data_IF_216351323980
#
_entry.id   IF_216351323980
#
_cell.length_a   1.000
_cell.length_b   1.000
_cell.length_c   1.000
_cell.angle_alpha   90.00
_cell.angle_beta   90.00
_cell.angle_gamma   90.00
#
_symmetry.space_group_name_H-M   'P 1'
#
loop_
_entity.id
_entity.type
_entity.pdbx_description
1 polymer ?
#
# COMPACT_ATOMS: atom_id res chain seq x y z
N UNK A 1 4.08 -10.62 -1.46
CA UNK A 1 4.70 -9.40 -2.39
C UNK A 1 4.22 -8.40 -1.24
N UNK A 2 5.72 -7.82 -1.10
CA UNK A 2 5.58 -6.60 -0.17
C UNK A 2 4.92 -5.28 -0.65
N UNK A 3 4.42 -4.66 -0.09
CA UNK A 3 2.89 -3.81 -0.51
C UNK A 3 4.03 -2.38 -1.55
N UNK A 4 5.32 -2.10 -1.34
CA UNK A 4 5.61 -1.10 -1.59
C UNK A 4 6.74 -0.92 -2.43
N UNK A 5 6.87 -2.35 -3.17
CA UNK A 5 7.83 -2.42 -4.00
C UNK A 5 7.24 -1.85 -5.50
N UNK A 6 6.36 -1.87 -5.26
CA UNK A 6 4.92 -1.85 -6.88
C UNK A 6 5.41 -0.11 -7.21
N UNK A 7 5.47 0.65 -6.65
CA UNK A 7 5.61 2.32 -6.70
C UNK A 7 6.80 2.44 -7.73
N UNK A 8 7.68 2.32 -6.66
CA UNK A 8 8.83 1.76 -7.28
C UNK A 8 8.97 1.73 -8.36
N UNK A 9 8.33 0.76 -9.12
CA UNK A 9 9.05 -0.03 -10.13
C UNK A 9 8.57 0.41 -11.05
N UNK A 10 7.78 1.58 -11.60
CA UNK A 10 7.33 2.17 -12.81
C UNK A 10 7.43 3.89 -12.80
N UNK A 11 8.28 4.58 -11.74
CA UNK A 11 8.70 5.62 -11.58
C UNK A 11 10.06 5.79 -12.27
N UNK A 12 10.66 4.58 -11.53
CA UNK A 12 12.37 3.94 -12.03
C UNK A 12 12.44 2.69 -12.74
N UNK A 13 11.69 2.80 -13.49
CA UNK A 13 11.78 1.52 -14.72
C UNK A 13 13.28 1.86 -15.53
N UNK A 14 13.60 3.06 -16.04
CA UNK A 14 14.89 3.30 -16.81
C UNK A 14 15.61 3.51 -16.06
N UNK A 15 15.32 3.71 -14.69
CA UNK A 15 16.85 3.57 -13.88
C UNK A 15 17.32 2.57 -13.03
N UNK A 16 16.55 1.81 -13.37
CA UNK A 16 16.71 0.55 -12.14
C UNK A 16 16.65 -1.08 -13.26
N UNK A 17 17.16 -1.77 -12.60
CA UNK A 17 16.75 -3.54 -12.67
C UNK A 17 15.85 -4.14 -11.26
N UNK A 18 15.02 -4.85 -12.11
CA UNK A 18 14.23 -5.15 -10.84
C UNK A 18 14.67 -6.89 -11.03
N UNK A 19 14.87 -7.60 -9.89
CA UNK A 19 14.18 -8.43 -9.23
C UNK A 19 12.98 -9.67 -8.51
N UNK A 20 12.59 -10.02 -9.50
CA UNK A 20 11.58 -10.67 -8.22
C UNK A 20 12.00 -11.98 -7.48
N UNK A 21 12.03 -11.78 -5.96
CA UNK A 21 12.13 -12.67 -5.31
C UNK A 21 10.89 -13.35 -4.76
N UNK A 22 11.00 -14.87 -5.22
CA UNK A 22 9.99 -15.87 -4.68
C UNK A 22 10.18 -16.02 -3.23
N UNK A 23 8.90 -15.67 -2.06
CA UNK A 23 9.01 -15.55 -0.70
C UNK A 23 8.89 -16.84 0.12
N UNK A 24 8.41 -17.42 -0.58
CA UNK A 24 8.23 -18.79 -0.28
C UNK A 24 9.65 -19.86 -0.49
N UNK A 25 10.37 -19.44 -1.44
CA UNK A 25 11.44 -19.87 -1.99
C UNK A 25 12.78 -19.30 -2.37
N UNK A 26 13.77 -18.19 -1.35
CA UNK A 26 14.78 -17.15 -0.93
C UNK A 26 15.81 -17.85 -2.01
N UNK A 27 16.35 -17.03 -2.96
CA UNK A 27 17.45 -17.26 -3.42
C UNK A 27 18.94 -16.90 -2.30
N UNK A 28 19.59 -17.91 -2.28
CA UNK A 28 20.76 -18.18 -1.12
C UNK A 28 21.35 -16.70 -0.94
N UNK A 29 21.81 -16.24 -2.32
CA UNK A 29 22.50 -15.13 -2.83
C UNK A 29 21.39 -13.75 -2.39
N UNK A 30 20.56 -13.87 -2.04
CA UNK A 30 19.58 -12.64 -1.47
C UNK A 30 19.61 -12.65 -0.83
N UNK A 31 19.58 -13.79 0.51
CA UNK A 31 19.71 -13.83 2.02
C UNK A 31 20.86 -13.65 2.29
N UNK A 32 21.83 -13.75 1.73
CA UNK A 32 23.20 -13.56 2.18
C UNK A 32 23.61 -12.30 2.32
N UNK A 33 23.22 -11.35 1.00
CA UNK A 33 22.56 -10.23 1.14
C UNK A 33 22.45 -9.42 2.23
N UNK A 34 21.41 -10.03 2.65
CA UNK A 34 19.92 -9.06 3.37
C UNK A 34 21.08 -9.35 4.29
N UNK A 35 21.43 -10.62 4.93
CA UNK A 35 22.23 -10.83 6.51
C UNK A 35 23.27 -9.85 6.71
N UNK A 36 24.15 -9.00 5.88
CA UNK A 36 25.09 -8.01 5.75
C UNK A 36 25.01 -6.70 6.67
N UNK A 37 23.06 -6.49 6.05
CA UNK A 37 23.02 -5.24 7.08
C UNK A 37 21.69 -5.79 7.91
N UNK A 38 21.20 -6.54 8.60
CA UNK A 38 19.86 -6.92 9.54
C UNK A 38 20.31 -8.68 10.03
N UNK A 39 20.20 -8.82 10.78
CA UNK A 39 20.17 -10.02 11.63
C UNK A 39 18.53 -10.65 11.69
N UNK A 40 17.81 -10.30 11.04
CA UNK A 40 16.06 -10.67 10.97
C UNK A 40 15.93 -11.49 9.50
N UNK A 41 14.70 -12.35 9.86
CA UNK A 41 14.12 -12.78 8.19
C UNK A 41 14.13 -12.32 7.37
N UNK A 42 15.12 -12.22 6.38
CA UNK A 42 15.07 -11.41 5.28
C UNK A 42 13.90 -11.23 4.88
N UNK A 43 14.10 -9.76 4.20
CA UNK A 43 12.06 -9.57 2.99
C UNK A 43 12.32 -8.76 2.28
N UNK A 44 11.64 -7.60 1.49
CA UNK A 44 11.70 -7.24 0.71
C UNK A 44 10.71 -6.34 0.81
N UNK A 45 11.51 -4.69 -0.12
CA UNK A 45 12.88 -4.80 -0.64
C UNK A 45 14.01 -4.75 -0.19
N UNK A 46 15.02 -5.34 -0.95
CA UNK A 46 16.04 -5.02 -0.80
C UNK A 46 16.98 -4.14 -1.92
N UNK A 47 17.32 -3.00 -1.75
CA UNK A 47 17.94 -1.95 -2.75
C UNK A 47 19.69 -2.25 -2.73
N UNK A 48 20.07 -2.59 -3.94
CA UNK A 48 21.54 -2.24 -4.19
C UNK A 48 21.84 -1.68 -4.82
N UNK A 49 22.45 -0.57 -4.77
CA UNK A 49 23.35 0.73 -5.20
C UNK A 49 24.36 1.48 -4.64
N UNK A 50 25.05 1.87 -5.59
CA UNK A 50 26.75 1.88 -5.42
C UNK A 50 27.85 1.44 -4.32
N UNK A 51 27.45 -0.07 -4.22
CA UNK A 51 28.44 -1.28 -3.38
C UNK A 51 27.38 -0.63 -2.06
N UNK A 52 26.38 -0.30 -1.53
CA UNK A 52 25.58 -0.25 -0.67
C UNK A 52 24.06 -0.91 -0.46
N UNK A 53 23.49 -1.95 -0.07
CA UNK A 53 22.71 -2.67 0.63
C UNK A 53 21.92 -1.89 1.14
N UNK A 54 20.52 -1.42 0.97
CA UNK A 54 19.69 -0.66 1.74
C UNK A 54 18.28 -1.65 1.43
N UNK A 55 17.32 -1.86 3.23
CA UNK A 55 16.66 -2.21 3.15
C UNK A 55 15.30 -1.36 3.86
N UNK A 56 14.49 -2.08 4.30
CA UNK A 56 13.36 -1.48 4.79
C UNK A 56 12.54 -0.32 3.30
N UNK A 57 11.30 -0.57 3.45
CA UNK A 57 10.49 0.10 2.27
C UNK A 57 10.69 1.17 2.06
N UNK A 58 10.36 1.91 3.30
CA UNK A 58 10.04 3.24 3.56
C UNK A 58 11.82 3.99 3.48
N UNK A 59 13.03 3.51 4.00
CA UNK A 59 14.30 4.07 3.34
C UNK A 59 14.19 3.59 2.42
N UNK A 60 14.29 2.52 1.71
CA UNK A 60 14.24 2.02 0.20
C UNK A 60 13.80 3.46 -0.59
N UNK A 61 12.28 3.74 -0.21
CA UNK A 61 11.89 4.73 -1.07
C UNK A 61 12.19 6.28 -0.77
N UNK A 62 12.63 6.60 -0.18
CA UNK A 62 13.13 8.05 0.32
C UNK A 62 14.67 7.64 -0.31
N UNK A 63 15.59 6.82 -0.01
CA UNK A 63 16.49 6.83 -0.55
C UNK A 63 16.82 7.05 -2.50
N UNK A 64 15.61 6.29 -2.84
CA UNK A 64 15.50 6.14 -4.36
C UNK A 64 14.80 7.52 -4.84
N UNK A 65 14.18 8.39 -3.92
CA UNK A 65 13.66 9.92 -4.41
C UNK A 65 14.58 10.29 -4.75
N UNK A 66 15.59 10.70 -3.15
CA UNK A 66 16.51 11.21 -3.02
C UNK A 66 18.29 11.74 -4.08
N UNK A 67 18.47 10.22 -4.12
CA UNK A 67 19.62 9.80 -5.02
C UNK A 67 19.49 9.32 -6.15
N UNK A 68 18.63 8.90 -6.96
CA UNK A 68 18.23 8.44 -7.99
C UNK A 68 17.43 9.49 -9.08
N UNK A 69 15.96 9.70 -8.18
CA UNK A 69 14.71 10.74 -9.02
C UNK A 69 15.10 12.05 -8.77
N UNK A 70 15.69 12.83 -7.43
CA UNK A 70 16.15 14.08 -7.26
C UNK A 70 17.40 14.51 -8.70
N UNK A 71 18.16 13.68 -9.12
CA UNK A 71 19.02 13.74 -10.91
C UNK A 71 18.31 14.16 -11.99
N UNK A 72 16.81 13.72 -11.94
CA UNK A 72 16.03 13.65 -12.85
C UNK A 72 14.90 14.96 -12.79
N UNK A 73 14.89 15.86 -12.53
CA UNK A 73 13.99 17.15 -12.23
C UNK A 73 12.77 16.57 -11.72
N UNK A 74 12.22 15.40 -10.92
CA UNK A 74 11.41 15.15 -10.26
C UNK A 74 11.24 15.19 -8.98
N UNK A 75 10.60 15.94 -8.16
CA UNK A 75 10.33 16.33 -6.39
C UNK A 75 9.37 15.11 -6.67
N UNK A 76 9.86 13.96 -5.98
CA UNK A 76 9.00 13.07 -5.80
C UNK A 76 9.01 13.31 -3.67
N UNK A 77 10.10 13.85 -3.01
CA UNK A 77 10.05 13.69 -1.47
C UNK A 77 8.80 14.69 -0.86
N UNK A 78 8.36 15.91 -1.93
CA UNK A 78 8.07 16.80 -0.85
C UNK A 78 8.44 17.23 0.23
N UNK A 79 7.44 18.13 0.53
CA UNK A 79 7.77 18.42 2.00
C UNK A 79 7.72 17.39 3.43
N UNK A 80 9.34 17.35 3.68
CA UNK A 80 9.71 15.97 4.90
C UNK A 80 8.44 16.51 5.90
N UNK A 81 7.78 17.90 6.22
CA UNK A 81 6.96 17.84 7.60
C UNK A 81 5.31 17.43 7.48
N UNK A 82 5.32 17.58 5.90
CA UNK A 82 3.92 17.48 5.62
C UNK A 82 3.62 16.12 4.99
N UNK A 83 5.16 15.17 4.73
CA UNK A 83 4.60 13.55 4.34
C UNK A 83 4.78 13.28 6.00
N UNK A 84 5.59 13.45 6.87
CA UNK A 84 5.64 12.89 8.28
C UNK A 84 4.15 13.51 8.81
N UNK A 85 3.56 14.40 8.78
CA UNK A 85 2.66 14.30 9.46
C UNK A 85 1.36 13.79 8.43
N UNK A 86 1.10 13.33 7.51
CA UNK A 86 0.44 12.38 6.71
C UNK A 86 0.47 11.27 6.93
N UNK A 87 1.55 10.94 7.24
CA UNK A 87 1.82 9.00 7.60
C UNK A 87 1.49 9.01 8.88
N UNK A 88 1.37 9.49 9.93
CA UNK A 88 0.90 10.12 11.36
C UNK A 88 -0.83 9.72 11.18
N UNK A 89 -1.34 10.66 10.54
CA UNK A 89 -2.62 10.27 10.41
C UNK A 89 -3.24 9.36 9.25
N UNK A 90 -2.31 8.43 8.59
CA UNK A 90 -2.39 7.59 7.71
C UNK A 90 -2.40 5.96 8.52
N UNK A 91 -1.74 6.19 9.28
CA UNK A 91 -1.30 4.53 10.28
C UNK A 91 -2.41 3.96 10.92
N UNK A 92 -3.33 5.19 11.61
CA UNK A 92 -4.64 4.76 11.95
C UNK A 92 -5.29 3.79 10.93
N UNK A 93 -5.64 4.66 9.66
CA UNK A 93 -6.24 3.94 8.60
C UNK A 93 -6.03 2.28 8.10
N UNK A 94 -4.89 2.47 8.19
CA UNK A 94 -3.96 1.64 7.68
C UNK A 94 -3.92 0.02 8.82
N UNK A 95 -4.28 -0.09 9.99
CA UNK A 95 -4.40 -0.26 11.07
C UNK A 95 -5.86 -0.75 10.72
N UNK A 96 -6.96 -0.15 11.17
CA UNK A 96 -8.19 -0.38 10.99
C UNK A 96 -8.71 -1.08 9.84
N UNK A 97 -8.22 -0.76 9.10
CA UNK A 97 -8.03 -1.87 7.12
C UNK A 97 -7.92 -2.93 7.64
N UNK A 98 -6.51 -3.30 8.18
CA UNK A 98 -6.38 -4.31 8.13
C UNK A 98 -7.09 -5.31 9.68
N UNK A 99 -7.43 -4.59 10.21
CA UNK A 99 -8.22 -4.82 11.59
C UNK A 99 -9.86 -5.76 10.63
N UNK A 100 -10.19 -4.64 10.09
CA UNK A 100 -11.24 -5.59 8.76
C UNK A 100 -11.05 -6.37 8.23
N UNK A 101 -9.90 -6.34 7.70
CA UNK A 101 -9.77 -7.76 7.07
C UNK A 101 -9.01 -9.19 7.77
N UNK A 102 -8.79 -8.91 9.14
CA UNK A 102 -8.79 -9.82 10.31
C UNK A 102 -9.84 -10.49 10.85
N UNK A 103 -10.70 -9.57 10.91
CA UNK A 103 -12.28 -9.96 11.64
C UNK A 103 -12.40 -11.23 11.55
N UNK A 104 -12.72 -11.65 12.65
CA UNK A 104 -13.50 -13.35 12.40
C UNK A 104 -14.83 -13.68 12.29
N UNK A 105 -15.93 -13.22 12.56
CA UNK A 105 -17.18 -12.90 12.47
C UNK A 105 -17.87 -11.61 12.04
N UNK A 106 -18.96 -11.43 11.49
CA UNK A 106 -19.68 -9.84 11.27
C UNK A 106 -20.10 -9.07 12.33
N UNK A 107 -19.49 -9.23 14.03
CA UNK A 107 -19.77 -8.30 14.61
C UNK A 107 -18.59 -7.30 14.78
N UNK A 108 -17.67 -8.53 14.75
CA UNK A 108 -15.92 -8.01 14.40
C UNK A 108 -15.76 -6.81 13.26
N UNK A 109 -16.86 -7.54 12.42
CA UNK A 109 -16.42 -6.76 11.40
C UNK A 109 -17.06 -5.33 11.33
N UNK A 110 -18.43 -5.89 11.78
CA UNK A 110 -18.77 -4.11 12.10
C UNK A 110 -17.65 -3.17 12.38
N UNK A 111 -17.44 -3.71 13.58
CA UNK A 111 -16.40 -2.59 15.22
C UNK A 111 -15.50 -2.62 13.92
N UNK A 112 -14.99 -3.11 13.67
CA UNK A 112 -13.59 -2.83 12.64
C UNK A 112 -13.74 -1.62 11.48
N UNK A 113 -15.33 -1.94 10.91
CA UNK A 113 -15.73 -0.99 9.61
C UNK A 113 -15.82 0.27 10.14
N UNK A 114 -16.25 0.48 11.30
CA UNK A 114 -16.99 1.84 12.27
C UNK A 114 -15.28 2.36 12.70
N UNK A 115 -14.83 1.72 12.98
CA UNK A 115 -13.31 2.34 13.45
C UNK A 115 -12.26 2.56 12.12
N UNK A 116 -12.56 2.04 11.16
CA UNK A 116 -12.14 2.71 9.69
C UNK A 116 -12.48 3.52 9.13
N UNK A 117 -13.73 3.75 9.71
CA UNK A 117 -14.60 5.10 8.67
C UNK A 117 -14.17 6.42 9.42
N UNK A 118 -13.82 6.08 11.20
CA UNK A 118 -13.52 7.14 12.19
C UNK A 118 -12.21 7.59 11.56
N UNK A 119 -11.31 6.82 11.13
CA UNK A 119 -9.91 7.18 10.99
C UNK A 119 -9.74 7.64 9.13
N UNK A 120 -11.27 7.30 8.53
CA UNK A 120 -11.30 8.10 7.36
C UNK A 120 -11.48 9.30 7.67
N UNK A 121 -12.27 10.06 8.46
CA UNK A 121 -12.74 11.29 9.23
C UNK A 121 -11.69 12.35 9.74
N UNK A 122 -10.59 11.43 10.17
CA UNK A 122 -9.62 12.13 10.74
C UNK A 122 -8.76 12.49 9.71
N UNK A 123 -8.55 11.49 8.33
CA UNK A 123 -7.74 11.58 6.96
C UNK A 123 -8.49 12.68 6.27
N UNK A 124 -9.72 12.83 6.29
CA UNK A 124 -10.89 13.88 5.17
C UNK A 124 -10.59 15.27 6.13
N UNK A 125 -10.30 15.48 7.31
CA UNK A 125 -10.05 16.35 7.92
C UNK A 125 -8.69 17.37 7.60
N UNK A 126 -7.59 16.27 7.84
CA UNK A 126 -6.56 16.59 7.43
C UNK A 126 -6.10 17.00 5.85
N UNK A 127 -6.80 16.35 5.17
CA UNK A 127 -6.39 16.96 3.63
C UNK A 127 -6.87 17.95 3.10
N UNK A 128 -5.93 18.66 2.51
CA UNK A 128 -6.21 20.13 2.19
C UNK A 128 -7.64 20.21 1.15
N UNK A 129 -8.06 20.82 0.90
CA UNK A 129 -9.92 21.05 0.06
C UNK A 129 -9.08 21.65 -1.32
N UNK A 130 -8.25 22.02 -1.44
CA UNK A 130 -7.46 23.24 -2.42
C UNK A 130 -6.40 22.47 -3.54
N UNK A 131 -6.27 21.19 -2.96
CA UNK A 131 -5.39 20.30 -3.57
C UNK A 131 -5.63 19.04 -3.29
N UNK A 132 -4.80 17.76 -4.68
CA UNK A 132 -5.85 16.64 -4.44
C UNK A 132 -4.69 15.63 -4.20
N UNK A 133 -3.56 16.08 -3.71
CA UNK A 133 -2.10 15.66 -3.18
C UNK A 133 -1.50 15.99 -2.32
N UNK A 134 -0.92 15.49 -1.03
CA UNK A 134 -0.45 16.03 0.20
C UNK A 134 0.29 17.23 -0.16
N UNK A 135 1.46 16.63 -0.77
CA UNK A 135 2.63 18.06 -0.90
C UNK A 135 2.22 19.09 -2.46
N UNK A 136 0.44 19.71 -2.70
CA UNK A 136 0.28 20.18 -3.42
C UNK A 136 0.61 19.10 -5.41
N UNK A 137 1.69 18.35 -5.07
CA UNK A 137 1.70 17.66 -5.71
C UNK A 137 2.09 15.44 -5.58
N UNK A 138 2.45 15.11 -6.26
CA UNK A 138 2.36 13.74 -6.35
C UNK A 138 3.96 13.28 -5.31
N UNK A 139 3.44 12.96 -4.42
CA UNK A 139 4.78 12.89 -3.70
C UNK A 139 5.39 11.73 -3.00
N UNK A 140 6.58 11.66 -2.23
CA UNK A 140 6.50 10.24 -0.94
C UNK A 140 5.73 9.99 0.03
N UNK A 141 4.53 10.50 0.27
CA UNK A 141 3.49 10.68 1.04
C UNK A 141 2.44 9.21 0.05
N UNK A 142 2.05 9.58 -1.47
CA UNK A 142 1.40 9.24 -1.69
C UNK A 142 2.17 7.75 -2.23
N UNK A 143 3.86 7.77 -2.84
CA UNK A 143 4.42 6.67 -2.81
C UNK A 143 4.39 5.58 -1.40
N UNK A 144 4.47 6.08 -0.48
CA UNK A 144 4.29 4.84 1.08
C UNK A 144 2.86 4.16 1.15
N UNK A 145 1.93 4.80 0.93
CA UNK A 145 0.71 4.95 0.61
C UNK A 145 0.09 3.27 -0.01
N UNK A 146 0.29 4.33 -1.62
CA UNK A 146 -0.64 3.95 -2.74
C UNK A 146 -0.52 2.51 -3.01
N UNK A 147 0.00 1.38 -2.39
CA UNK A 147 -0.27 -0.29 -2.15
C UNK A 147 -1.62 -0.06 -1.53
N UNK A 148 -1.64 0.55 -0.59
CA UNK A 148 -3.02 0.22 0.51
C UNK A 148 -3.56 0.85 0.03
N UNK A 149 -4.22 1.88 -0.69
CA UNK A 149 -4.97 2.37 -1.48
C UNK A 149 -5.49 1.58 -2.07
N UNK A 150 -4.52 1.14 -3.65
CA UNK A 150 -5.14 0.14 -3.96
C UNK A 150 -5.60 -1.26 -3.85
N UNK A 151 -5.26 -1.82 -2.47
CA UNK A 151 -5.93 -3.04 -2.22
C UNK A 151 -7.10 -2.68 -1.08
N UNK A 152 -7.22 -1.51 -0.56
CA UNK A 152 -8.43 -1.47 0.00
C UNK A 152 -9.19 -1.86 -1.18
N UNK A 153 -9.38 -0.71 -1.89
CA UNK A 153 -10.50 -1.03 -2.74
C UNK A 153 -10.78 -2.11 -3.51
N UNK A 154 -9.83 -3.31 -3.67
CA UNK A 154 -9.83 -4.95 -4.36
C UNK A 154 -10.81 -5.39 -3.04
N UNK A 155 -9.90 -5.70 -1.96
CA UNK A 155 -10.07 -6.75 -0.77
C UNK A 155 -11.00 -6.39 0.25
N UNK A 156 -11.25 -4.73 0.43
CA UNK A 156 -13.00 -4.75 0.71
C UNK A 156 -13.95 -5.22 0.14
N UNK A 157 -14.27 -5.29 -0.75
CA UNK A 157 -15.33 -5.29 -1.91
C UNK A 157 -15.20 -7.03 -1.60
N UNK A 158 -13.69 -7.79 -2.35
CA UNK A 158 -14.35 -8.90 -2.46
C UNK A 158 -14.34 -9.79 -1.32
N UNK A 159 -13.50 -9.49 -0.07
CA UNK A 159 -13.93 -9.91 1.30
C UNK A 159 -14.97 -9.58 1.93
N UNK A 160 -15.46 -8.26 2.19
CA UNK A 160 -16.12 -7.46 2.38
C UNK A 160 -17.86 -6.87 2.73
N UNK A 161 -17.61 -7.14 1.59
CA UNK A 161 -19.05 -6.98 0.38
C UNK A 161 -18.89 -5.32 0.35
N UNK A 162 -17.61 -4.48 0.60
CA UNK A 162 -17.83 -3.05 1.13
C UNK A 162 -17.57 -2.18 -0.37
N UNK A 163 -18.17 -1.65 -1.01
CA UNK A 163 -17.49 -0.86 -2.51
C UNK A 163 -17.03 0.59 -1.45
N UNK A 164 -15.96 0.34 -1.63
CA UNK A 164 -15.01 1.67 -0.88
C UNK A 164 -15.39 2.89 -1.28
N UNK A 165 -15.76 2.72 -2.52
CA UNK A 165 -15.88 4.38 -3.55
C UNK A 165 -17.46 4.54 -3.52
N UNK A 166 -18.10 3.66 -2.85
CA UNK A 166 -19.48 4.71 -2.71
C UNK A 166 -19.59 5.26 -0.95
N UNK A 167 -18.79 4.23 -0.32
CA UNK A 167 -18.88 4.50 1.05
C UNK A 167 -17.92 5.82 1.56
N UNK A 168 -17.12 6.21 0.68
CA UNK A 168 -16.31 7.15 0.72
C UNK A 168 -17.31 8.63 -0.02
N UNK A 169 -18.19 8.38 -0.48
CA UNK A 169 -19.34 10.19 -0.51
C UNK A 169 -19.01 11.13 0.00
N UNK A 170 -19.46 10.52 1.65
CA UNK A 170 -19.37 11.95 2.40
C UNK A 170 -18.11 12.27 3.03
N UNK A 171 -16.96 11.94 2.62
CA UNK A 171 -16.07 11.80 2.82
C UNK A 171 -15.07 12.55 1.27
N UNK A 172 -15.58 13.78 0.56
CA UNK A 172 -15.32 14.15 -0.82
C UNK A 172 -13.83 14.11 -0.93
N UNK A 173 -12.80 14.63 0.30
CA UNK A 173 -11.68 14.88 0.02
C UNK A 173 -10.71 13.52 -0.53
N UNK A 174 -11.14 12.36 0.69
CA UNK A 174 -10.48 11.79 0.46
C UNK A 174 -10.66 10.40 -0.20
N UNK A 175 -12.33 11.13 -0.65
CA UNK A 175 -12.58 10.14 -1.81
C UNK A 175 -11.87 10.57 -3.50
N UNK A 176 -11.76 11.50 -3.93
CA UNK A 176 -10.66 12.74 -4.74
C UNK A 176 -9.50 12.17 -4.65
N UNK A 177 -8.63 12.24 -3.05
CA UNK A 177 -7.29 11.69 -3.32
C UNK A 177 -7.13 10.53 -3.36
N UNK A 178 -7.85 9.30 -2.62
CA UNK A 178 -7.83 7.85 -2.74
C UNK A 178 -7.61 7.57 -4.62
N UNK A 179 -8.98 8.15 -5.26
CA UNK A 179 -9.08 7.62 -6.06
C UNK A 179 -7.88 7.97 -7.47
N UNK A 180 -7.26 9.62 -7.22
CA UNK A 180 -6.40 10.03 -8.03
C UNK A 180 -4.73 8.76 -7.45
N UNK A 181 -4.81 8.73 -6.17
CA UNK A 181 -4.06 7.62 -6.08
C UNK A 181 -3.70 6.44 -6.94
N UNK A 182 -5.22 5.80 -6.77
CA UNK A 182 -5.15 4.59 -7.03
C UNK A 182 -5.05 4.51 -8.66
N UNK A 183 -5.78 5.46 -9.52
CA UNK A 183 -5.68 5.92 -10.95
C UNK A 183 -4.57 6.53 -11.38
N UNK A 184 -3.84 6.52 -10.81
CA UNK A 184 -1.95 7.30 -11.21
C UNK A 184 -1.53 5.86 -12.17
N UNK A 185 -0.81 6.13 -13.29
CA UNK A 185 -0.57 5.46 -14.51
C UNK A 185 0.55 4.74 -13.36
N UNK A 186 1.52 5.18 -13.27
CA UNK A 186 2.50 4.48 -12.19
C UNK A 186 2.03 3.55 -11.33
N UNK A 187 0.73 3.95 -10.46
CA UNK A 187 0.28 2.47 -9.31
C UNK A 187 0.09 1.92 -10.23
N UNK A 188 -1.19 1.98 -10.97
CA UNK A 188 -1.79 1.03 -12.13
C UNK A 188 -1.02 0.28 -12.40
N UNK A 189 0.06 0.69 -13.11
CA UNK A 189 0.43 -1.20 -13.81
C UNK A 189 1.89 -1.15 -13.23
N UNK A 190 2.09 -1.14 -11.43
CA UNK A 190 2.49 -1.54 -10.99
C UNK A 190 1.78 -2.18 -9.98
N UNK A 191 0.47 -2.28 -10.29
CA UNK A 191 -0.72 -3.23 -9.51
C UNK A 191 -0.38 -4.67 -9.83
N UNK A 192 -0.30 -5.70 -8.21
CA UNK A 192 -0.68 -7.08 -8.51
C UNK A 192 -1.68 -7.72 -9.31
N UNK A 193 -2.06 -8.55 -10.39
CA UNK A 193 -2.55 -8.91 -10.76
C UNK A 193 -3.26 -9.10 -9.53
N UNK A 194 -5.20 -9.23 -9.76
CA UNK A 194 -5.83 -9.61 -9.21
C UNK A 194 -6.34 -11.00 -8.66
N UNK A 195 -5.89 -12.08 -9.49
CA UNK A 195 -5.62 -13.63 -9.47
C UNK A 195 -4.56 -13.47 -8.26
N UNK A 196 -3.68 -12.96 -8.71
CA UNK A 196 -2.03 -13.37 -7.57
C UNK A 196 -2.52 -12.67 -6.15
N UNK A 197 -2.94 -11.55 -6.34
CA UNK A 197 -3.10 -10.71 -4.87
C UNK A 197 -4.02 -11.48 -4.01
N UNK A 198 -5.57 -11.41 -4.55
CA UNK A 198 -6.94 -11.99 -3.58
C UNK A 198 -6.23 -13.38 -2.86
N UNK A 199 -5.64 -14.46 -3.14
CA UNK A 199 -5.18 -15.71 -3.00
C UNK A 199 -4.11 -15.41 -1.74
N UNK A 200 -3.43 -14.73 -1.94
CA UNK A 200 -2.50 -13.86 -0.82
C UNK A 200 -2.76 -13.03 -0.16
N UNK A 201 -3.94 -12.40 -0.16
CA UNK A 201 -4.63 -11.73 0.46
C UNK A 201 -5.44 -12.99 1.70
N UNK A 202 -6.49 -13.94 0.78
CA UNK A 202 -6.44 -14.34 1.65
C UNK A 202 -5.97 -15.84 2.67
N UNK A 203 -5.03 -15.73 2.27
CA UNK A 203 -3.96 -16.71 3.39
C UNK A 203 -3.37 -15.92 4.09
N UNK A 204 -3.25 -14.93 4.40
CA UNK A 204 -2.22 -13.87 5.34
C UNK A 204 -3.33 -13.36 6.38
N UNK A 205 -4.37 -12.48 5.89
CA UNK A 205 -5.07 -11.54 6.76
C UNK A 205 -6.93 -12.36 6.94
N UNK A 206 -7.07 -13.15 5.92
CA UNK A 206 -8.61 -13.42 5.75
C UNK A 206 -8.89 -14.65 5.83
N UNK A 207 -9.32 -15.30 7.40
CA UNK A 207 -10.06 -16.26 7.99
C UNK A 207 -11.15 -16.30 8.25
N UNK A 208 -12.67 -14.91 8.10
CA UNK A 208 -13.81 -15.24 7.31
C UNK A 208 -14.19 -14.36 6.75
N UNK A 209 -15.35 -14.56 5.79
CA UNK A 209 -15.71 -13.81 4.30
C UNK A 209 -17.17 -13.36 4.99
N UNK A 210 -17.52 -12.14 4.61
CA UNK A 210 -18.69 -11.62 4.79
C UNK A 210 -19.32 -12.51 4.28
N UNK A 211 -20.76 -12.44 4.61
CA UNK A 211 -21.91 -13.47 3.71
C UNK A 211 -22.47 -12.25 2.49
N UNK A 212 -22.51 -13.21 1.40
CA UNK A 212 -23.01 -11.70 0.25
C UNK A 212 -21.63 -11.84 -0.89
N UNK A 213 -20.39 -11.92 -0.24
CA UNK A 213 -19.07 -10.67 -0.73
C UNK A 213 -18.58 -11.59 -1.73
N UNK A 214 -18.00 -11.16 -2.65
CA UNK A 214 -17.40 -12.42 -3.84
C UNK A 214 -17.40 -13.42 -3.43
N UNK A 215 -16.12 -13.35 -2.61
CA UNK A 215 -15.21 -14.81 -2.22
C UNK A 215 -16.02 -15.64 -1.45
N UNK A 216 -17.58 -15.61 -1.09
CA UNK A 216 -18.47 -16.71 -0.49
C UNK A 216 -19.20 -17.06 -1.55
N UNK A 217 -19.26 -16.57 -2.90
CA UNK A 217 -20.01 -17.30 -3.68
C UNK A 217 -19.19 -18.47 -4.42
N UNK A 218 -17.33 -17.79 -4.31
CA UNK A 218 -16.62 -18.84 -4.71
C UNK A 218 -16.67 -20.06 -4.11
N UNK A 219 -16.83 -20.63 -2.64
CA UNK A 219 -17.06 -21.40 -1.50
C UNK A 219 -17.74 -22.17 -2.15
N UNK A 220 -19.46 -21.95 -2.26
CA UNK A 220 -20.51 -22.69 -2.32
C UNK A 220 -20.16 -23.27 -3.40
N UNK A 221 -19.88 -23.11 -4.32
CA UNK A 221 -19.36 -24.20 -5.51
C UNK A 221 -18.18 -24.91 -6.01
N UNK A 222 -17.87 -25.25 -4.72
CA UNK A 222 -16.89 -26.36 -4.78
C UNK A 222 -17.85 -27.91 -3.90
#
# INVERSE_FOLDING_TARGET
>A
MAPFLSICRLLFVPLMSFTLIDLANKPAEFETKYATVSDERSKVPLLEHNGKIIIESEVVAKYVAVNIVGKNDIDLLGDDSEVEGFLKVWQPVQLAFTNTLRAKNDDEVKVAIDSFFQSIEELENYLDPTTVFVCKSFSLAECLVAPWVHRMFLTLEHFRNIKLGNMLTPYPRTALWMTAVRDRPSVQASAIPMDKLLPSYRKFFVTYVTPGAPAASAESAL
#
